data_IF_256166820973
#
_entry.id   IF_256166820973
#
_cell.length_a   1.000
_cell.length_b   1.000
_cell.length_c   1.000
_cell.angle_alpha   90.00
_cell.angle_beta   90.00
_cell.angle_gamma   90.00
#
_symmetry.space_group_name_H-M   'P 1'
#
loop_
_entity.id
_entity.type
_entity.pdbx_description
1 polymer ?
#
# COMPACT_ATOMS: atom_id res chain seq x y z
N UNK A 1 13.29 -23.05 -8.99
CA UNK A 1 13.11 -22.43 -10.00
C UNK A 1 12.89 -21.13 -10.01
N UNK A 2 12.48 -20.36 -10.94
CA UNK A 2 12.45 -18.60 -11.26
C UNK A 2 11.18 -18.06 -10.93
N UNK A 3 11.01 -17.02 -9.87
CA UNK A 3 10.17 -16.41 -9.30
C UNK A 3 10.02 -15.02 -9.75
N UNK A 4 8.82 -14.59 -10.19
CA UNK A 4 8.48 -13.38 -10.68
C UNK A 4 8.30 -12.38 -9.62
N UNK A 5 8.77 -11.58 -8.98
CA UNK A 5 7.91 -10.57 -7.90
C UNK A 5 7.86 -9.09 -8.40
N UNK A 6 6.55 -9.37 -8.39
CA UNK A 6 5.37 -7.99 -9.17
C UNK A 6 5.30 -7.12 -8.12
N UNK A 7 5.78 -6.63 -7.00
CA UNK A 7 5.64 -6.04 -5.84
C UNK A 7 5.85 -4.47 -6.36
N UNK A 8 5.54 -3.19 -5.86
CA UNK A 8 6.23 -2.22 -5.85
C UNK A 8 8.30 -2.02 -5.52
N UNK A 9 8.78 -1.45 -6.04
CA UNK A 9 10.27 -1.56 -6.43
C UNK A 9 10.71 -1.16 -4.26
N UNK A 10 10.16 -0.51 -3.92
CA UNK A 10 10.33 -0.59 -2.46
C UNK A 10 10.07 -1.85 -1.59
N UNK A 11 8.93 -2.33 -2.20
CA UNK A 11 8.29 -3.57 -1.32
C UNK A 11 8.96 -5.26 -1.53
N UNK A 12 9.72 -4.96 -2.55
CA UNK A 12 10.77 -6.36 -2.91
C UNK A 12 11.95 -6.73 -2.44
N UNK A 13 12.65 -6.03 -1.67
CA UNK A 13 14.09 -6.32 -0.95
C UNK A 13 13.75 -7.84 -0.31
N UNK A 14 12.51 -7.60 0.91
CA UNK A 14 12.69 -8.32 1.93
C UNK A 14 12.12 -10.09 1.33
N UNK A 15 11.22 -9.57 0.15
CA UNK A 15 11.07 -11.04 -0.36
C UNK A 15 12.02 -11.34 -1.61
N UNK A 16 12.99 -10.77 -2.53
CA UNK A 16 13.70 -11.09 -3.08
C UNK A 16 14.99 -12.24 -2.20
N UNK A 17 15.53 -11.24 -1.02
CA UNK A 17 16.39 -12.08 0.02
C UNK A 17 16.17 -13.23 0.65
N UNK A 18 14.35 -13.48 0.65
CA UNK A 18 13.83 -14.80 1.16
C UNK A 18 13.81 -16.09 0.39
N UNK A 19 13.32 -15.08 -0.84
CA UNK A 19 13.61 -16.49 -1.95
C UNK A 19 14.88 -17.17 -2.60
N UNK A 20 15.39 -15.84 -2.29
CA UNK A 20 17.25 -16.61 -3.28
C UNK A 20 17.68 -17.32 -1.94
N UNK A 21 17.57 -17.02 -0.69
CA UNK A 21 17.76 -17.53 0.81
C UNK A 21 17.36 -19.41 0.43
N UNK A 22 16.14 -19.25 -0.13
CA UNK A 22 15.38 -20.66 -0.27
C UNK A 22 15.73 -21.47 -1.73
N UNK A 23 16.79 -21.09 -2.54
CA UNK A 23 17.32 -21.26 -3.41
C UNK A 23 16.75 -21.21 -4.54
N UNK A 24 15.89 -20.10 -4.54
CA UNK A 24 15.25 -20.02 -6.07
C UNK A 24 16.10 -18.32 -6.56
N UNK A 25 15.80 -18.74 -7.81
CA UNK A 25 16.36 -17.65 -8.93
C UNK A 25 15.00 -16.48 -9.24
N UNK A 26 15.37 -15.48 -8.25
CA UNK A 26 14.21 -14.38 -8.46
C UNK A 26 14.33 -12.99 -9.49
N UNK A 27 13.41 -12.84 -10.16
CA UNK A 27 13.11 -12.01 -11.50
C UNK A 27 12.13 -10.80 -10.28
N UNK A 28 13.04 -9.79 -10.72
CA UNK A 28 12.21 -8.66 -10.27
C UNK A 28 11.19 -7.62 -11.35
N UNK A 29 9.97 -7.61 -11.19
CA UNK A 29 9.56 -6.62 -12.15
C UNK A 29 8.12 -6.36 -11.58
N UNK A 30 8.55 -4.83 -11.11
CA UNK A 30 7.48 -3.88 -10.44
C UNK A 30 6.32 -3.78 -11.22
N UNK A 31 5.30 -3.79 -10.82
CA UNK A 31 3.82 -3.90 -12.11
C UNK A 31 2.81 -2.66 -11.43
N UNK A 32 3.59 -2.03 -10.28
CA UNK A 32 3.24 -1.10 -9.35
C UNK A 32 4.05 0.04 -9.27
N UNK A 33 3.91 1.19 -9.83
CA UNK A 33 5.11 2.41 -9.63
C UNK A 33 4.51 3.56 -8.34
N UNK A 34 5.35 3.80 -7.45
CA UNK A 34 4.60 4.51 -5.96
C UNK A 34 5.73 5.77 -6.31
N UNK A 35 5.18 6.61 -6.78
CA UNK A 35 5.50 7.97 -6.71
C UNK A 35 5.12 9.48 -6.12
N UNK A 36 5.37 10.14 -5.73
CA UNK A 36 5.27 11.21 -5.24
C UNK A 36 3.89 12.05 -6.17
N UNK A 37 2.82 12.15 -5.68
CA UNK A 37 1.41 13.21 -6.47
C UNK A 37 2.50 14.54 -7.07
N UNK A 38 1.81 14.92 -8.37
CA UNK A 38 1.95 15.75 -9.09
C UNK A 38 2.00 16.74 -8.78
N UNK A 39 0.82 17.03 -8.01
CA UNK A 39 0.39 18.12 -6.65
C UNK A 39 0.61 17.97 -5.48
N UNK A 40 1.74 18.25 -5.38
CA UNK A 40 2.12 18.78 -3.97
C UNK A 40 1.57 19.64 -2.64
N UNK A 41 1.15 20.54 -3.15
CA UNK A 41 0.47 21.69 -2.72
C UNK A 41 -0.44 21.23 -1.61
N UNK A 42 -1.43 20.13 -1.54
CA UNK A 42 -2.23 19.35 -0.65
C UNK A 42 -1.74 19.36 0.61
N UNK A 43 -0.07 18.15 0.10
CA UNK A 43 0.43 17.96 1.47
C UNK A 43 1.03 18.77 2.23
N UNK A 44 1.81 19.93 1.26
CA UNK A 44 2.05 21.20 1.86
C UNK A 44 1.40 21.76 3.42
N UNK A 45 -0.19 22.16 2.72
CA UNK A 45 -0.92 22.57 3.32
C UNK A 45 -1.33 21.67 4.08
N UNK A 46 -1.64 20.36 4.52
CA UNK A 46 -1.89 19.83 5.71
C UNK A 46 -0.59 19.69 6.54
N UNK A 47 0.68 20.34 5.99
CA UNK A 47 1.78 20.26 7.64
C UNK A 47 1.23 21.63 7.60
N UNK A 48 1.31 22.19 6.36
CA UNK A 48 1.05 24.31 7.08
C UNK A 48 -0.28 24.43 8.33
N UNK A 49 -1.13 23.12 8.60
CA UNK A 49 -2.35 23.16 9.12
C UNK A 49 -1.75 22.57 10.46
N UNK A 50 -0.50 21.67 10.67
CA UNK A 50 -0.21 21.13 11.48
C UNK A 50 -0.77 20.66 13.00
N UNK A 51 -0.98 21.93 13.49
CA UNK A 51 -1.55 22.31 14.90
C UNK A 51 -3.03 22.24 15.09
N UNK A 52 -3.82 22.17 13.86
CA UNK A 52 -5.33 21.97 13.72
C UNK A 52 -6.23 20.91 13.80
N UNK A 53 -4.96 19.38 13.46
CA UNK A 53 -5.47 18.10 13.29
C UNK A 53 -5.53 17.48 14.50
N UNK A 54 -6.40 16.93 15.10
CA UNK A 54 -6.81 16.55 16.18
C UNK A 54 -6.40 15.25 16.07
N UNK A 55 -6.37 14.32 14.65
CA UNK A 55 -5.37 13.40 14.30
C UNK A 55 -5.05 12.91 13.39
N UNK A 56 -4.17 12.43 12.85
CA UNK A 56 -3.46 12.18 11.41
C UNK A 56 -3.33 10.66 11.07
N UNK A 57 -4.41 9.89 10.15
CA UNK A 57 -4.63 8.52 9.97
C UNK A 57 -3.57 8.32 8.68
N UNK A 58 -2.97 7.40 8.74
CA UNK A 58 -2.78 6.90 7.33
C UNK A 58 -2.83 5.45 7.36
N UNK A 59 -3.31 5.56 5.85
CA UNK A 59 -3.47 3.83 5.70
C UNK A 59 -2.99 2.96 4.95
N UNK A 60 -1.40 3.24 5.09
CA UNK A 60 0.06 2.34 4.54
C UNK A 60 1.08 3.32 5.02
N UNK A 61 2.20 2.50 4.94
CA UNK A 61 3.17 2.81 5.19
C UNK A 61 3.70 3.79 4.23
N UNK A 62 3.40 3.28 2.87
CA UNK A 62 4.16 4.72 1.81
C UNK A 62 3.15 6.21 2.30
N UNK A 63 1.83 5.90 2.69
CA UNK A 63 1.49 6.92 2.61
C UNK A 63 2.48 7.84 4.35
N UNK A 64 2.87 7.01 5.59
CA UNK A 64 4.17 8.02 6.14
C UNK A 64 5.06 8.16 5.41
N UNK A 65 5.48 7.40 4.86
CA UNK A 65 6.81 7.86 3.77
C UNK A 65 6.92 9.05 3.14
N UNK A 66 5.74 8.72 1.73
CA UNK A 66 5.82 10.03 1.43
C UNK A 66 5.24 11.32 1.77
N UNK A 67 4.01 11.53 2.85
CA UNK A 67 3.89 12.59 3.79
C UNK A 67 5.04 13.16 4.83
N UNK A 68 5.71 12.48 5.10
CA UNK A 68 7.01 12.85 5.77
C UNK A 68 7.86 12.83 5.10
N UNK A 69 8.36 12.74 4.14
CA UNK A 69 9.57 13.18 3.07
C UNK A 69 8.95 14.42 2.54
N UNK A 70 8.07 14.78 2.64
CA UNK A 70 7.33 16.15 2.03
C UNK A 70 7.25 17.22 3.30
N UNK A 71 8.10 16.77 4.36
CA UNK A 71 7.38 17.50 5.53
C UNK A 71 8.68 18.67 5.32
N UNK A 72 7.97 19.75 5.53
CA UNK A 72 8.57 20.92 6.00
C UNK A 72 10.21 21.10 6.57
N UNK A 73 11.10 21.49 6.36
CA UNK A 73 12.54 21.65 6.91
C UNK A 73 12.32 22.26 8.34
N UNK A 74 11.70 23.60 8.43
CA UNK A 74 11.34 23.87 9.86
C UNK A 74 11.11 22.82 10.70
N UNK A 75 9.97 22.26 10.34
CA UNK A 75 9.07 21.35 11.15
C UNK A 75 9.86 20.31 11.48
N UNK A 76 10.89 19.71 10.37
CA UNK A 76 11.75 18.30 10.81
C UNK A 76 12.83 19.02 11.79
N UNK A 77 13.85 20.02 11.47
CA UNK A 77 14.21 20.63 12.83
C UNK A 77 13.73 20.45 14.20
N UNK A 78 12.28 20.81 14.51
CA UNK A 78 11.93 21.00 15.54
C UNK A 78 10.96 19.37 16.01
N UNK A 79 11.37 18.29 15.15
CA UNK A 79 10.87 17.18 15.15
C UNK A 79 11.54 16.78 16.79
N UNK A 80 10.96 17.08 17.71
CA UNK A 80 11.01 16.53 19.15
C UNK A 80 9.73 16.29 19.72
N UNK A 81 9.96 15.10 21.08
CA UNK A 81 9.11 15.23 21.92
C UNK A 81 7.93 16.63 21.84
N UNK A 82 8.59 17.55 22.25
CA UNK A 82 7.54 18.32 22.91
C UNK A 82 6.83 19.20 21.82
N UNK A 83 7.09 19.01 20.27
CA UNK A 83 6.18 19.02 18.72
C UNK A 83 5.25 18.08 19.09
N UNK A 84 5.17 16.83 19.36
CA UNK A 84 4.69 16.02 19.34
C UNK A 84 3.77 15.61 20.22
N UNK A 85 3.97 16.31 21.48
CA UNK A 85 3.16 16.54 22.56
C UNK A 85 1.75 17.31 22.55
N UNK A 86 2.26 18.37 22.06
CA UNK A 86 1.50 19.26 21.12
C UNK A 86 0.76 18.96 19.95
N UNK A 87 0.95 18.48 19.26
CA UNK A 87 0.65 18.11 18.05
C UNK A 87 -0.58 16.90 17.72
N UNK A 88 -0.68 16.51 16.43
CA UNK A 88 -2.32 15.58 16.65
C UNK A 88 -1.14 14.00 16.59
N UNK A 89 -2.24 13.16 17.16
CA UNK A 89 -2.23 11.94 17.26
C UNK A 89 -2.00 11.43 15.55
N UNK A 90 -1.14 10.13 15.53
CA UNK A 90 -0.85 9.23 14.24
C UNK A 90 -1.49 7.98 14.68
N UNK A 91 -2.21 7.86 13.53
CA UNK A 91 -3.26 7.00 13.67
C UNK A 91 -2.63 5.82 12.81
N UNK A 92 -2.27 4.45 13.10
CA UNK A 92 -1.75 3.19 11.74
C UNK A 92 -3.25 2.28 12.04
N UNK A 93 -3.24 2.47 10.42
CA UNK A 93 -4.71 0.88 10.23
C UNK A 93 -3.89 -0.60 10.49
N UNK A 94 -2.20 -0.66 10.70
CA UNK A 94 -1.63 -2.07 11.23
C UNK A 94 -0.56 -1.99 11.49
N UNK A 95 0.42 -2.65 12.25
CA UNK A 95 1.56 -3.00 12.19
C UNK A 95 2.61 -2.52 11.45
N UNK A 96 2.25 -2.31 9.87
CA UNK A 96 3.78 -2.13 8.44
C UNK A 96 3.63 -0.46 8.49
N UNK A 97 2.27 0.23 9.26
CA UNK A 97 2.37 1.48 9.20
C UNK A 97 2.48 2.22 10.59
N UNK A 98 2.45 1.51 11.58
CA UNK A 98 2.85 1.47 12.96
C UNK A 98 4.80 1.82 12.39
N UNK A 99 5.08 0.53 11.87
CA UNK A 99 6.76 0.85 11.96
C UNK A 99 6.95 2.01 11.34
N UNK A 100 5.77 2.25 10.25
CA UNK A 100 6.56 3.75 9.23
C UNK A 100 7.20 4.64 9.79
N UNK A 101 5.66 5.27 10.64
CA UNK A 101 5.50 6.14 12.23
C UNK A 101 6.93 5.89 12.85
N UNK A 102 7.26 5.40 13.22
CA UNK A 102 8.05 4.78 14.16
C UNK A 102 9.61 5.73 13.54
N UNK A 103 9.60 5.08 12.16
CA UNK A 103 10.96 4.72 11.32
C UNK A 103 11.16 6.37 11.16
N UNK A 104 9.91 7.27 10.76
CA UNK A 104 9.92 8.76 10.57
C UNK A 104 9.83 9.85 11.66
N UNK A 105 10.12 9.29 13.15
CA UNK A 105 10.41 9.49 14.42
C UNK A 105 9.05 10.08 15.24
N UNK A 106 8.49 9.79 14.84
CA UNK A 106 6.88 9.71 16.21
C UNK A 106 6.97 9.03 17.10
N UNK A 107 6.77 9.69 17.88
CA UNK A 107 7.07 8.91 19.43
C UNK A 107 6.16 7.98 19.26
N UNK A 108 6.53 6.91 20.24
CA UNK A 108 5.60 5.41 20.18
C UNK A 108 3.61 6.07 21.04
N UNK A 109 4.34 6.85 21.79
CA UNK A 109 3.13 7.42 22.89
C UNK A 109 2.74 8.38 22.06
N UNK A 110 2.52 9.07 20.52
CA UNK A 110 1.83 9.70 20.02
C UNK A 110 1.03 8.84 18.97
N UNK A 111 1.79 7.82 18.69
CA UNK A 111 0.64 6.44 18.13
C UNK A 111 -0.32 5.44 18.67
N UNK A 112 -1.63 5.99 17.81
CA UNK A 112 -2.71 4.44 17.78
C UNK A 112 -2.32 4.15 16.63
N UNK A 113 -2.83 2.35 17.35
CA UNK A 113 -3.41 1.35 15.94
C UNK A 113 -3.64 -0.09 16.61
N UNK A 114 -4.56 -0.52 16.08
CA UNK A 114 -4.92 -1.87 16.70
C UNK A 114 -4.63 -2.45 17.71
N UNK A 115 -4.98 -3.46 18.82
CA UNK A 115 -4.35 -3.97 19.02
C UNK A 115 -3.48 -5.15 19.07
N UNK A 116 -1.86 -5.63 19.04
CA UNK A 116 -1.48 -6.86 18.17
C UNK A 116 -1.85 -7.95 18.02
N UNK A 117 -2.92 -8.52 19.23
CA UNK A 117 -3.79 -9.82 18.68
C UNK A 117 -5.22 -9.49 18.08
N UNK A 118 -5.31 -8.51 17.59
CA UNK A 118 -6.29 -7.94 16.79
C UNK A 118 -6.23 -8.93 15.20
N UNK A 119 -7.87 -9.68 15.85
CA UNK A 119 -7.88 -10.57 14.36
C UNK A 119 -7.87 -9.96 12.72
N UNK A 120 -7.88 -8.81 12.67
CA UNK A 120 -8.14 -8.07 11.43
C UNK A 120 -6.99 -6.14 11.61
N UNK A 121 -6.46 -6.22 10.77
CA UNK A 121 -5.94 -4.58 10.68
C UNK A 121 -6.54 -4.05 9.82
N UNK A 122 -7.84 -3.01 10.30
CA UNK A 122 -8.45 -2.61 9.54
C UNK A 122 -8.79 -0.72 10.01
N UNK A 123 -9.59 -0.10 9.60
CA UNK A 123 -10.31 1.13 10.10
C UNK A 123 -11.12 0.55 11.37
N UNK A 124 -11.97 -0.53 10.66
CA UNK A 124 -12.67 -0.57 12.06
C UNK A 124 -12.05 -0.94 13.30
N UNK A 125 -11.11 -1.56 13.18
CA UNK A 125 -10.43 -2.45 14.65
C UNK A 125 -9.50 -1.29 14.88
N UNK A 126 -9.21 -0.11 14.38
CA UNK A 126 -8.55 1.32 14.69
C UNK A 126 -9.53 2.34 15.31
N UNK A 127 -10.68 2.08 14.49
CA UNK A 127 -11.85 2.73 15.53
C UNK A 127 -12.51 2.81 16.85
N UNK A 128 -12.51 1.49 17.05
CA UNK A 128 -12.59 0.57 18.46
C UNK A 128 -11.74 1.61 19.52
N UNK A 129 -10.31 1.65 19.38
CA UNK A 129 -9.53 2.24 19.91
C UNK A 129 -9.34 3.69 19.82
N UNK A 130 -9.41 4.43 18.88
CA UNK A 130 -9.68 5.76 18.96
C UNK A 130 -10.75 6.46 18.62
N UNK A 131 -11.97 5.94 18.77
CA UNK A 131 -13.21 6.81 18.69
C UNK A 131 -13.59 7.66 19.97
N UNK A 132 -13.74 6.83 21.00
CA UNK A 132 -13.99 7.41 22.27
C UNK A 132 -13.42 8.78 22.20
N UNK A 133 -12.38 8.81 21.95
CA UNK A 133 -11.19 10.33 22.15
C UNK A 133 -11.29 11.41 20.81
N UNK A 134 -12.57 10.85 20.01
CA UNK A 134 -12.65 12.05 18.83
C UNK A 134 -13.65 13.14 19.09
N UNK A 135 -13.38 14.21 18.95
CA UNK A 135 -13.57 15.17 19.51
C UNK A 135 -15.00 16.21 18.33
N UNK A 136 -15.70 16.13 18.22
CA UNK A 136 -17.01 17.32 17.54
C UNK A 136 -16.13 18.57 16.82
N UNK A 137 -16.54 18.90 15.71
CA UNK A 137 -15.85 20.05 15.44
C UNK A 137 -14.23 19.81 14.64
N UNK A 138 -13.75 19.04 15.12
CA UNK A 138 -12.13 18.86 14.77
C UNK A 138 -11.76 18.09 13.76
N UNK A 139 -11.24 18.49 13.19
CA UNK A 139 -10.25 17.99 11.91
C UNK A 139 -9.51 16.57 12.01
N UNK A 140 -10.29 15.35 11.84
CA UNK A 140 -8.81 14.39 11.33
C UNK A 140 -8.52 14.45 9.67
N UNK A 141 -6.76 14.44 9.44
CA UNK A 141 -6.40 13.96 8.05
C UNK A 141 -6.37 12.61 8.17
N UNK A 142 -6.73 12.88 6.95
CA UNK A 142 -6.78 10.75 6.36
C UNK A 142 -5.77 10.85 5.25
N UNK A 143 -4.98 10.65 5.51
CA UNK A 143 -3.53 10.62 4.35
C UNK A 143 -3.33 9.22 3.35
N UNK A 144 -3.51 8.95 2.56
CA UNK A 144 -3.48 7.83 1.76
C UNK A 144 -3.00 7.89 0.61
N UNK A 145 -3.10 7.03 -0.40
CA UNK A 145 -2.09 7.17 -1.84
C UNK A 145 -3.97 7.18 -2.65
N UNK A 146 -3.80 7.50 -4.57
CA UNK A 146 -4.42 7.48 -5.33
C UNK A 146 -4.03 6.77 -6.70
N UNK A 147 -4.97 6.03 -7.13
CA UNK A 147 -4.67 5.06 -8.29
C UNK A 147 -4.56 5.86 -9.30
N UNK A 148 -3.80 5.81 -10.31
CA UNK A 148 -3.90 6.65 -11.61
C UNK A 148 -3.88 5.78 -12.37
N UNK A 149 -5.23 6.47 -13.41
CA UNK A 149 -5.48 5.64 -14.80
C UNK A 149 -6.50 4.99 -14.69
N UNK A 150 -7.36 4.47 -13.51
CA UNK A 150 -8.73 4.08 -13.17
C UNK A 150 -9.86 4.85 -13.31
N UNK A 151 -10.23 5.84 -14.12
CA UNK A 151 -10.78 7.12 -14.47
C UNK A 151 -10.61 7.97 -13.91
N UNK A 152 -11.23 8.95 -14.39
CA UNK A 152 -10.81 10.44 -14.09
C UNK A 152 -10.92 10.83 -12.28
N UNK A 153 -10.51 11.63 -12.26
CA UNK A 153 -9.53 12.25 -11.34
C UNK A 153 -10.85 12.65 -9.92
N UNK A 154 -12.08 12.67 -11.07
CA UNK A 154 -13.28 13.01 -9.90
C UNK A 154 -13.72 11.82 -9.55
N UNK A 155 -13.33 10.18 -9.81
CA UNK A 155 -14.14 9.30 -9.75
C UNK A 155 -13.23 8.56 -8.32
N UNK A 156 -12.30 9.15 -8.66
CA UNK A 156 -11.10 9.43 -7.22
C UNK A 156 -11.39 9.19 -5.78
N UNK A 157 -12.22 10.75 -6.07
CA UNK A 157 -13.19 10.73 -4.72
C UNK A 157 -14.35 10.24 -4.41
N UNK A 158 -14.82 9.04 -5.24
CA UNK A 158 -15.79 8.41 -4.83
C UNK A 158 -15.66 6.88 -4.67
N UNK A 159 -14.70 6.39 -5.12
CA UNK A 159 -14.01 5.26 -5.23
C UNK A 159 -12.97 5.19 -3.97
N UNK A 160 -13.34 5.97 -2.96
CA UNK A 160 -12.86 5.33 -1.86
C UNK A 160 -12.70 3.90 -1.26
N UNK A 161 -11.86 3.16 -1.11
CA UNK A 161 -11.73 1.63 -0.67
C UNK A 161 -12.74 1.58 0.29
N UNK A 162 -13.58 0.49 0.87
CA UNK A 162 -14.72 0.19 1.62
C UNK A 162 -14.36 0.92 3.09
N UNK A 163 -12.88 0.50 3.70
CA UNK A 163 -12.53 0.63 4.96
C UNK A 163 -12.19 2.32 5.34
N UNK A 164 -12.18 2.98 4.16
CA UNK A 164 -11.91 4.45 4.04
C UNK A 164 -12.26 5.64 4.37
N UNK A 165 -13.94 5.15 3.27
CA UNK A 165 -14.77 5.53 3.74
C UNK A 165 -16.13 5.17 4.41
N UNK A 166 -15.97 4.66 5.43
CA UNK A 166 -16.48 3.99 6.90
C UNK A 166 -15.94 4.92 7.90
N UNK A 167 -14.63 4.52 8.01
CA UNK A 167 -13.83 5.82 8.67
C UNK A 167 -13.97 7.09 8.80
N UNK A 168 -14.20 7.46 7.28
CA UNK A 168 -14.44 9.24 7.44
C UNK A 168 -16.69 9.16 7.88
N UNK A 169 -17.13 8.18 7.47
CA UNK A 169 -18.58 8.26 7.88
C UNK A 169 -18.66 8.04 9.35
N UNK A 170 -18.07 7.50 10.23
CA UNK A 170 -17.78 7.27 11.62
C UNK A 170 -17.31 8.69 11.84
N UNK A 171 -16.21 9.07 11.82
CA UNK A 171 -16.01 10.88 12.11
C UNK A 171 -16.95 11.56 12.18
N UNK A 172 -17.77 11.78 10.56
CA UNK A 172 -18.79 12.80 10.56
C UNK A 172 -19.89 12.20 12.10
N UNK A 173 -20.57 11.25 11.60
CA UNK A 173 -21.33 10.34 12.69
C UNK A 173 -21.29 10.98 14.29
N UNK A 174 -20.01 11.50 14.26
CA UNK A 174 -19.72 11.98 15.58
C UNK A 174 -19.41 13.20 15.53
N UNK A 175 -19.79 14.04 14.83
CA UNK A 175 -19.42 15.38 14.57
C UNK A 175 -17.55 16.00 14.22
N UNK A 176 -17.08 14.86 14.31
CA UNK A 176 -15.36 15.13 13.59
C UNK A 176 -15.78 15.90 12.17
N UNK A 177 -14.85 16.86 11.44
CA UNK A 177 -14.79 16.80 10.59
C UNK A 177 -13.39 15.76 9.47
N UNK A 178 -13.70 14.88 8.64
CA UNK A 178 -12.74 13.98 7.70
C UNK A 178 -12.40 15.00 6.58
N UNK A 179 -11.10 15.25 6.72
CA UNK A 179 -10.46 15.60 5.31
C UNK A 179 -9.23 14.42 4.90
N UNK A 180 -9.00 14.73 3.39
CA UNK A 180 -8.10 13.57 2.75
C UNK A 180 -6.51 14.60 1.99
N UNK A 181 -5.43 13.51 2.14
CA UNK A 181 -4.70 14.09 1.44
C UNK A 181 -4.17 12.74 0.84
N UNK A 182 -3.74 13.44 -0.65
CA UNK A 182 -2.88 12.02 -1.73
C UNK A 182 -1.58 12.43 -0.99
N UNK A 183 -1.11 11.80 -0.88
CA UNK A 183 0.50 11.88 -0.38
C UNK A 183 1.54 11.04 -1.50
N UNK A 184 0.87 9.81 -2.08
CA UNK A 184 1.52 9.00 -3.11
C UNK A 184 0.35 8.82 -4.13
N UNK A 185 1.04 8.40 -5.56
CA UNK A 185 -0.05 7.69 -6.46
C UNK A 185 0.82 6.45 -6.79
N UNK A 186 -0.15 5.72 -7.34
CA UNK A 186 0.18 4.34 -7.68
C UNK A 186 -0.22 4.91 -9.26
N UNK A 187 0.83 4.30 -9.68
CA UNK A 187 1.36 4.35 -11.76
C UNK A 187 1.28 3.13 -12.07
N UNK A 188 0.97 2.95 -13.51
CA UNK A 188 1.39 2.12 -14.35
C UNK A 188 3.10 2.11 -14.28
N UNK A 189 3.88 1.47 -14.24
CA UNK A 189 5.45 1.44 -14.27
C UNK A 189 6.00 1.51 -16.13
N UNK A 190 6.64 2.08 -16.29
CA UNK A 190 7.41 2.71 -17.43
C UNK A 190 8.38 0.96 -17.24
N UNK A 191 8.31 0.37 -18.12
CA UNK A 191 8.89 -0.93 -18.69
C UNK A 191 10.08 -0.25 -19.70
N UNK A 192 11.57 -0.51 -19.84
CA UNK A 192 12.21 -0.93 -20.69
C UNK A 192 12.08 -1.71 -21.42
N UNK A 193 11.97 -2.02 -22.95
CA UNK A 193 12.28 -3.18 -24.05
C UNK A 193 12.72 -4.59 -23.29
N UNK A 194 14.18 -4.54 -22.70
CA UNK A 194 14.71 -5.58 -21.79
C UNK A 194 13.45 -5.90 -20.87
N UNK A 195 12.87 -5.34 -20.35
CA UNK A 195 11.98 -5.62 -19.36
C UNK A 195 10.87 -6.18 -19.92
N UNK A 196 10.29 -5.87 -20.70
CA UNK A 196 8.96 -6.33 -21.86
C UNK A 196 9.30 -7.88 -22.27
N UNK A 197 10.34 -8.08 -22.91
CA UNK A 197 11.11 -9.09 -23.60
C UNK A 197 11.18 -10.05 -22.34
N UNK A 198 11.51 -9.88 -21.32
CA UNK A 198 11.98 -10.43 -19.84
C UNK A 198 10.48 -11.61 -19.56
N UNK A 199 9.79 -9.91 -19.65
CA UNK A 199 8.08 -10.64 -19.05
C UNK A 199 7.65 -11.76 -20.14
N UNK A 200 7.80 -10.96 -20.97
CA UNK A 200 7.21 -11.84 -22.27
C UNK A 200 7.70 -13.53 -21.80
N UNK A 201 9.16 -13.43 -22.31
CA UNK A 201 10.08 -14.67 -21.95
C UNK A 201 9.37 -15.61 -20.85
N UNK A 202 9.57 -15.00 -19.41
CA UNK A 202 8.86 -15.43 -18.30
C UNK A 202 7.29 -16.04 -18.19
N UNK A 203 6.47 -15.45 -19.29
CA UNK A 203 5.10 -15.99 -19.43
C UNK A 203 5.67 -17.58 -20.20
N UNK A 204 6.31 -17.93 -20.25
CA UNK A 204 6.31 -19.88 -20.96
C UNK A 204 7.62 -20.56 -20.62
N UNK A 205 8.58 -19.85 -19.79
CA UNK A 205 9.51 -20.35 -19.20
C UNK A 205 9.41 -21.53 -18.18
N UNK A 206 8.14 -21.62 -17.82
CA UNK A 206 8.13 -22.02 -17.03
C UNK A 206 7.89 -21.01 -15.34
N UNK A 207 8.49 -19.97 -15.03
CA UNK A 207 8.47 -18.94 -14.22
C UNK A 207 7.01 -18.82 -13.48
N UNK A 208 7.37 -18.83 -12.41
CA UNK A 208 5.69 -18.41 -11.32
C UNK A 208 5.95 -17.06 -10.67
N UNK A 209 4.79 -16.57 -11.56
CA UNK A 209 4.29 -15.25 -10.97
C UNK A 209 3.31 -14.73 -9.54
N UNK A 210 4.49 -14.21 -8.88
CA UNK A 210 3.95 -13.91 -7.16
C UNK A 210 3.19 -12.53 -7.23
N UNK A 211 1.99 -12.60 -7.65
CA UNK A 211 0.59 -11.31 -7.10
C UNK A 211 0.09 -10.92 -5.54
N UNK A 212 0.76 -9.70 -5.34
CA UNK A 212 0.06 -8.97 -3.84
C UNK A 212 -1.28 -7.92 -4.67
N UNK A 213 -1.58 -7.60 -5.51
CA UNK A 213 -2.40 -6.89 -5.96
C UNK A 213 -3.26 -7.52 -7.42
N UNK A 214 -4.87 -7.27 -7.59
CA UNK A 214 -5.51 -7.32 -8.65
C UNK A 214 -4.54 -5.77 -9.77
N UNK A 215 -4.48 -4.81 -9.51
CA UNK A 215 -4.23 -3.69 -9.80
C UNK A 215 -2.84 -3.98 -10.59
N UNK A 216 -1.83 -4.70 -10.14
CA UNK A 216 -0.74 -5.52 -10.59
C UNK A 216 -0.70 -5.85 -12.04
N UNK A 217 -2.40 -6.76 -11.91
CA UNK A 217 -2.05 -7.59 -12.48
C UNK A 217 -2.91 -6.78 -14.16
N UNK A 218 -3.83 -6.01 -14.00
CA UNK A 218 -4.38 -5.18 -14.83
C UNK A 218 -3.27 -4.31 -15.52
N UNK A 219 -2.64 -3.72 -14.66
CA UNK A 219 -0.77 -3.11 -15.60
C UNK A 219 -0.33 -3.88 -16.36
N UNK A 220 -0.17 -5.44 -15.93
CA UNK A 220 0.68 -6.70 -16.60
C UNK A 220 -0.32 -6.18 -18.45
N UNK A 221 -1.52 -6.61 -18.31
CA UNK A 221 -2.25 -6.69 -19.26
C UNK A 221 -2.02 -5.33 -20.15
N UNK A 222 -2.14 -4.44 -19.69
CA UNK A 222 -1.39 -2.65 -20.20
C UNK A 222 -0.51 -3.01 -20.42
N UNK A 223 1.03 -3.28 -19.93
CA UNK A 223 2.18 -4.20 -20.69
C UNK A 223 2.17 -4.82 -21.89
N UNK A 224 1.63 -5.91 -21.82
CA UNK A 224 1.84 -6.92 -22.48
C UNK A 224 0.44 -7.75 -23.07
N UNK A 225 -0.54 -6.34 -24.03
CA UNK A 225 -1.82 -6.62 -24.15
C UNK A 225 -2.05 -7.88 -25.25
N UNK A 226 -1.29 -8.07 -25.54
CA UNK A 226 -1.38 -9.42 -27.12
C UNK A 226 -0.98 -10.78 -26.02
N UNK A 227 -0.15 -10.88 -25.23
CA UNK A 227 0.70 -12.18 -24.34
C UNK A 227 -0.26 -12.87 -24.22
N UNK A 228 -0.09 -14.08 -24.47
CA UNK A 228 -0.50 -15.48 -24.30
C UNK A 228 -0.13 -16.00 -22.90
N UNK A 229 -1.09 -16.06 -21.96
CA UNK A 229 -0.73 -16.41 -20.28
C UNK A 229 -1.19 -17.67 -19.95
N UNK A 230 -1.69 -18.59 -20.92
CA UNK A 230 -2.35 -19.82 -20.86
C UNK A 230 -1.18 -21.19 -20.22
N UNK A 231 0.25 -20.66 -20.64
CA UNK A 231 0.94 -21.30 -20.02
C UNK A 231 1.64 -21.09 -18.61
N UNK A 232 1.60 -19.81 -18.62
CA UNK A 232 2.10 -19.15 -17.42
C UNK A 232 1.04 -19.77 -15.93
N UNK A 233 2.13 -19.49 -14.95
CA UNK A 233 2.06 -19.95 -13.43
C UNK A 233 2.03 -19.08 -12.40
N UNK A 234 1.14 -18.67 -11.71
CA UNK A 234 1.21 -17.73 -10.50
C UNK A 234 0.80 -18.38 -9.42
N UNK A 235 1.10 -17.59 -8.06
CA UNK A 235 0.44 -17.52 -6.75
C UNK A 235 0.01 -16.29 -6.64
N UNK A 236 -0.90 -16.27 -6.19
CA UNK A 236 -2.01 -15.12 -5.48
C UNK A 236 -2.46 -15.09 -4.27
N UNK A 237 -1.86 -13.89 -3.47
CA UNK A 237 -2.21 -13.94 -1.85
C UNK A 237 -3.32 -13.06 -1.48
N UNK A 238 -4.65 -13.54 -2.81
CA UNK A 238 -5.86 -13.16 -1.99
C UNK A 238 -7.25 -14.19 -2.95
N UNK A 239 -8.38 -14.36 -3.03
CA UNK A 239 -9.05 -14.83 -3.99
C UNK A 239 -9.84 -14.27 -5.06
N UNK A 240 -9.26 -12.44 -4.61
CA UNK A 240 -9.96 -11.45 -5.47
C UNK A 240 -8.55 -11.53 -6.65
N UNK A 241 -7.63 -11.49 -5.91
CA UNK A 241 -6.41 -11.43 -7.13
C UNK A 241 -6.35 -12.73 -8.34
N UNK A 242 -6.52 -14.17 -7.39
CA UNK A 242 -6.54 -15.38 -7.96
C UNK A 242 -7.72 -15.21 -9.12
N UNK A 243 -8.29 -14.82 -9.45
CA UNK A 243 -10.03 -14.59 -9.86
C UNK A 243 -9.39 -13.61 -10.92
N UNK A 244 -8.49 -12.53 -10.39
CA UNK A 244 -8.26 -11.49 -11.58
C UNK A 244 -6.99 -12.21 -13.09
N UNK A 245 -6.12 -13.08 -11.88
CA UNK A 245 -5.28 -13.89 -12.94
C UNK A 245 -5.84 -14.56 -13.73
N UNK A 246 -6.79 -15.55 -13.78
CA UNK A 246 -7.50 -16.62 -13.91
C UNK A 246 -8.21 -15.55 -15.40
N UNK A 247 -9.64 -14.40 -14.81
CA UNK A 247 -9.90 -13.70 -15.85
C UNK A 247 -8.56 -13.13 -16.61
N UNK A 248 -7.49 -12.80 -16.95
CA UNK A 248 -5.98 -12.75 -17.79
C UNK A 248 -5.82 -13.47 -18.61
N UNK A 249 -6.32 -14.81 -17.88
CA UNK A 249 -5.81 -16.24 -18.98
C UNK A 249 -4.58 -16.60 -18.26
N UNK A 250 -4.19 -16.82 -17.08
CA UNK A 250 -3.38 -17.85 -16.63
C UNK A 250 -3.48 -19.04 -16.52
N UNK A 251 -3.04 -20.29 -16.89
CA UNK A 251 -3.10 -21.50 -17.25
C UNK A 251 -3.31 -21.94 -15.49
N UNK A 252 -2.61 -21.83 -15.16
CA UNK A 252 -2.42 -22.36 -13.58
C UNK A 252 -2.22 -21.02 -12.30
N UNK A 253 -3.18 -21.13 -11.33
CA UNK A 253 -3.43 -20.15 -10.52
C UNK A 253 -3.71 -20.62 -9.18
N UNK A 254 -2.44 -20.79 -8.02
CA UNK A 254 -2.44 -20.73 -6.96
C UNK A 254 -2.69 -19.92 -5.59
N UNK A 255 -3.19 -19.88 -4.50
CA UNK A 255 -3.44 -19.17 -3.77
C UNK A 255 -2.26 -19.31 -2.39
N UNK A 256 -1.86 -18.19 -1.75
CA UNK A 256 -1.33 -18.30 -0.66
C UNK A 256 -1.61 -17.01 0.39
N UNK A 257 -1.27 -17.15 1.55
CA UNK A 257 -1.20 -15.91 2.46
C UNK A 257 -0.50 -15.05 1.70
N UNK A 258 -0.47 -13.55 2.27
CA UNK A 258 0.48 -12.47 1.89
C UNK A 258 1.38 -12.85 2.53
N UNK A 259 2.04 -14.18 3.35
CA UNK A 259 3.64 -14.22 4.02
C UNK A 259 4.30 -14.85 3.18
N UNK A 260 5.78 -14.58 3.56
CA UNK A 260 6.80 -14.66 2.94
C UNK A 260 6.74 -16.55 2.80
N UNK A 261 6.47 -17.27 3.79
CA UNK A 261 6.66 -18.21 4.34
C UNK A 261 5.67 -18.60 3.84
N UNK A 262 4.49 -18.46 3.48
CA UNK A 262 3.25 -19.32 2.71
C UNK A 262 3.31 -18.82 1.42
N UNK A 263 4.11 -18.26 0.48
CA UNK A 263 4.16 -18.45 -0.82
C UNK A 263 5.48 -19.48 -0.95
N UNK A 264 6.67 -19.34 0.20
CA UNK A 264 7.45 -20.37 -0.10
C UNK A 264 7.25 -21.80 0.22
N UNK A 265 5.88 -22.45 0.66
CA UNK A 265 5.30 -23.37 0.80
C UNK A 265 4.32 -23.48 -0.15
N UNK A 266 3.70 -22.61 -0.94
CA UNK A 266 3.12 -23.04 -2.37
C UNK A 266 4.31 -22.83 -3.40
N UNK A 267 5.30 -22.49 -3.72
CA UNK A 267 6.76 -23.00 -4.22
C UNK A 267 7.02 -23.91 -4.37
N UNK A 268 7.21 -24.55 -3.47
CA UNK A 268 7.67 -26.14 -2.87
C UNK A 268 6.64 -27.40 -3.45
N UNK A 269 5.05 -27.03 -3.38
CA UNK A 269 4.23 -27.57 -4.02
C UNK A 269 4.20 -27.48 -5.18
N UNK A 270 4.89 -26.40 -6.25
CA UNK A 270 4.82 -26.36 -7.69
C UNK A 270 6.39 -27.50 -8.48
N UNK A 271 7.03 -27.51 -6.89
CA UNK A 271 8.12 -28.39 -7.76
C UNK A 271 8.32 -29.81 -8.09
#
# INVERSE_FOLDING_TARGET
>A
MRVVITRPASDAPAWVHALEAAGHEVLVLPLIDIAAPVETHAVQRAWDAWPQWQAMMFVSAQAVRYFFDAQPASLRAQNNNTMWAQGPRCWATGPGTHKALRQAGVPESCIDSPEAEATQFDSEALWQRVGAGVQAGRPVLIVRGLDVGQGTAQTAAAEGGTGRDWLAQQLTAVGALAEFVVAYERRLPTWTAEQHEVAAHAATDGSVWCFSSSQAIHHLHQLLPVQNWAKARCIATHARIAQTAKALGFGEVHSARPLVADVLASLESLA
#
